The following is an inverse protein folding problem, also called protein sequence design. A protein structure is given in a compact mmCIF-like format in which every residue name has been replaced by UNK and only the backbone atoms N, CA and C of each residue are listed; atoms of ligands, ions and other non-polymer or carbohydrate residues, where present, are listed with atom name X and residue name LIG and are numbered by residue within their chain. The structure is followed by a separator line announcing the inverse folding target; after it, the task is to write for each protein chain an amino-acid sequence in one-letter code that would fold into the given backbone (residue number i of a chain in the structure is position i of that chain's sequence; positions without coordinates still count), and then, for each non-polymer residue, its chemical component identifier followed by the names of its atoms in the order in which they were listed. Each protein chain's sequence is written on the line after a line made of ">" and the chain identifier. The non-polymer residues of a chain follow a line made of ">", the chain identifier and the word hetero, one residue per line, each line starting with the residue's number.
data_IF_540395130205
#
_entry.id   IF_540395130205
#
_cell.length_a   1.000
_cell.length_b   1.000
_cell.length_c   1.000
_cell.angle_alpha   90.00
_cell.angle_beta   90.00
_cell.angle_gamma   90.00
#
_symmetry.space_group_name_H-M   'P 1'
#
loop_
_entity.id
_entity.type
_entity.pdbx_description
1 polymer ?
#
# COMPACT_ATOMS: atom_id res chain seq x y z
N UNK A 1 -5.78 -0.63 -17.02
CA UNK A 1 -5.67 -1.20 -15.41
C UNK A 1 -4.99 -0.14 -14.64
N UNK A 2 -5.73 1.15 -13.83
CA UNK A 2 -5.26 2.35 -12.81
C UNK A 2 -4.48 1.31 -11.90
N UNK A 3 -2.99 1.82 -11.65
CA UNK A 3 -2.31 1.76 -9.90
C UNK A 3 -3.35 2.86 -9.31
N UNK A 4 -4.22 3.66 -9.62
CA UNK A 4 -4.53 4.59 -8.55
C UNK A 4 -6.26 3.98 -7.93
N UNK A 5 -6.26 4.21 -6.60
CA UNK A 5 -7.04 4.00 -5.78
C UNK A 5 -6.50 3.16 -4.07
N UNK A 6 -7.25 3.04 -3.80
CA UNK A 6 -6.87 2.32 -2.16
C UNK A 6 -6.94 0.74 -2.13
N UNK A 7 -5.60 0.71 -1.59
CA UNK A 7 -5.27 -1.16 -1.76
C UNK A 7 -5.41 -1.83 -0.16
N UNK A 8 -5.79 -2.90 0.24
CA UNK A 8 -6.02 -3.36 1.21
C UNK A 8 -4.88 -4.61 1.35
N UNK A 9 -3.68 -4.36 2.00
CA UNK A 9 -2.21 -4.75 1.51
C UNK A 9 -2.02 -5.78 3.01
N UNK A 10 -1.58 -7.23 2.60
CA UNK A 10 -1.40 -8.11 3.64
C UNK A 10 0.15 -8.32 3.48
N UNK A 11 1.38 -8.40 4.44
CA UNK A 11 2.57 -8.26 4.09
C UNK A 11 2.94 -9.83 4.89
N UNK A 12 3.69 -10.63 4.83
CA UNK A 12 4.12 -11.87 5.30
C UNK A 12 5.38 -11.81 5.68
N UNK A 13 5.58 -11.40 6.69
CA UNK A 13 6.82 -10.97 7.98
C UNK A 13 6.82 -12.51 8.57
N UNK A 14 8.55 -12.46 9.32
CA UNK A 14 9.26 -13.48 10.07
C UNK A 14 7.95 -13.38 11.20
N UNK A 15 7.50 -12.41 11.86
CA UNK A 15 7.17 -11.55 13.23
C UNK A 15 5.51 -11.72 12.80
N UNK A 16 4.77 -12.30 11.86
CA UNK A 16 3.52 -12.78 11.39
C UNK A 16 3.01 -11.58 10.80
N UNK A 17 1.83 -11.77 9.78
CA UNK A 17 0.97 -11.11 9.45
C UNK A 17 0.80 -9.58 9.70
N UNK A 18 1.22 -8.69 8.62
CA UNK A 18 1.31 -7.35 8.88
C UNK A 18 0.03 -6.43 7.89
N UNK A 19 -0.83 -5.86 8.08
CA UNK A 19 -1.66 -5.43 7.39
C UNK A 19 -1.40 -3.49 7.49
N UNK A 20 -2.11 -2.81 5.89
CA UNK A 20 -1.79 -1.73 5.61
C UNK A 20 -2.65 -1.37 4.47
N UNK A 21 -3.06 -0.14 4.69
CA UNK A 21 -3.89 0.73 3.30
C UNK A 21 -3.08 1.30 2.75
N UNK A 22 -3.12 1.22 1.46
CA UNK A 22 -2.22 1.97 0.23
C UNK A 22 -3.01 3.24 -0.03
N UNK A 23 -3.35 4.45 -0.38
CA UNK A 23 -3.25 5.22 -1.07
C UNK A 23 -3.21 5.34 -1.73
N UNK A 24 -2.93 5.28 -3.80
CA UNK A 24 -2.25 5.89 -4.61
C UNK A 24 -3.32 6.70 -5.16
N UNK A 25 -2.57 7.86 -5.81
CA UNK A 25 -3.30 8.99 -6.58
C UNK A 25 -2.48 9.17 -7.42
N UNK A 26 -2.83 9.68 -8.85
CA UNK A 26 -1.95 10.45 -9.98
C UNK A 26 -2.48 11.68 -9.90
N UNK A 27 -1.42 12.53 -9.65
CA UNK A 27 -1.86 14.05 -9.51
C UNK A 27 -1.72 14.88 -10.98
N UNK A 28 -2.52 15.67 -11.33
CA UNK A 28 -2.39 16.39 -12.91
C UNK A 28 -1.21 16.68 -14.01
N UNK A 29 -0.33 17.10 -12.66
CA UNK A 29 1.11 17.06 -13.49
C UNK A 29 1.37 15.40 -13.61
N UNK A 30 0.64 14.55 -13.81
CA UNK A 30 1.40 13.28 -14.17
C UNK A 30 2.10 12.87 -12.94
N UNK A 31 2.64 13.53 -11.88
CA UNK A 31 3.13 12.45 -10.60
C UNK A 31 2.39 11.64 -9.90
N UNK A 32 2.73 10.44 -9.23
CA UNK A 32 2.46 9.67 -8.43
C UNK A 32 2.23 10.35 -6.98
N UNK A 33 1.34 10.05 -6.10
CA UNK A 33 1.72 10.07 -4.64
C UNK A 33 0.89 8.91 -3.63
N UNK A 34 0.88 9.06 -2.56
CA UNK A 34 0.11 7.96 -1.80
C UNK A 34 0.93 7.91 -0.26
N UNK A 35 -0.17 7.66 0.46
CA UNK A 35 -0.08 7.44 2.06
C UNK A 35 -0.07 5.90 2.11
N UNK A 36 0.17 5.39 3.36
CA UNK A 36 0.05 4.34 4.20
C UNK A 36 -1.01 4.41 5.12
N UNK A 37 -1.65 3.64 5.79
CA UNK A 37 -2.19 3.62 6.79
C UNK A 37 -2.17 2.32 7.31
N UNK A 38 -2.04 2.04 8.92
CA UNK A 38 -1.73 0.94 9.42
C UNK A 38 -3.27 0.95 10.24
N UNK A 39 -4.40 0.11 9.89
CA UNK A 39 -5.94 -0.18 10.24
C UNK A 39 -5.74 -0.54 11.40
N UNK A 40 -5.05 -1.04 12.37
CA UNK A 40 -4.99 -1.10 13.50
C UNK A 40 -4.64 -0.01 14.63
N UNK A 41 -3.59 0.96 14.22
CA UNK A 41 -3.20 1.84 14.97
C UNK A 41 -3.49 3.56 14.32
N UNK A 42 -4.37 3.17 13.35
CA UNK A 42 -3.83 4.57 12.34
C UNK A 42 -3.36 5.71 11.98
N UNK A 43 -1.94 4.86 12.56
CA UNK A 43 -1.12 5.75 11.99
C UNK A 43 -1.18 5.81 10.48
N UNK A 44 -0.65 6.91 9.90
CA UNK A 44 -0.07 7.00 8.33
C UNK A 44 0.96 7.70 8.25
N UNK A 45 1.68 6.90 7.10
CA UNK A 45 2.67 7.42 6.30
C UNK A 45 2.87 7.59 4.85
N UNK A 46 3.65 8.88 4.82
CA UNK A 46 3.30 9.37 3.39
C UNK A 46 4.62 8.37 2.79
N UNK A 47 4.07 8.01 1.41
CA UNK A 47 4.96 7.02 0.56
C UNK A 47 6.07 7.84 -0.49
N UNK A 48 7.12 7.78 -0.40
CA UNK A 48 8.14 8.51 -0.72
C UNK A 48 8.76 7.56 -2.81
N UNK A 49 9.46 7.81 -3.28
CA UNK A 49 9.69 7.86 -4.31
C UNK A 49 8.45 6.96 -5.47
N UNK A 50 7.00 7.10 -5.38
CA UNK A 50 6.12 6.45 -5.66
C UNK A 50 6.27 6.39 -7.15
N UNK A 51 6.83 5.04 -7.93
CA UNK A 51 6.51 5.13 -8.98
C UNK A 51 5.77 4.21 -10.10
N UNK A 52 5.13 4.41 -10.77
CA UNK A 52 4.29 3.19 -11.70
C UNK A 52 4.41 2.96 -13.18
N UNK A 53 4.94 2.37 -13.19
CA UNK A 53 5.23 1.59 -15.16
C UNK A 53 4.25 0.33 -15.36
N UNK A 54 3.48 0.60 -16.15
CA UNK A 54 2.43 0.20 -16.06
C UNK A 54 1.89 -0.90 -15.45
N UNK A 55 1.84 -2.37 -15.31
CA UNK A 55 1.51 -2.61 -14.04
C UNK A 55 2.56 -2.68 -12.58
N UNK A 56 3.99 -2.61 -13.14
CA UNK A 56 4.56 -2.14 -11.83
C UNK A 56 4.12 -1.23 -10.73
N UNK A 57 4.25 -1.38 -9.69
CA UNK A 57 4.29 0.14 -8.52
C UNK A 57 5.63 -0.29 -8.01
N UNK A 58 6.13 0.88 -7.34
CA UNK A 58 7.13 0.54 -6.47
C UNK A 58 7.28 2.10 -5.61
N UNK A 59 7.89 2.25 -4.25
CA UNK A 59 7.40 3.24 -3.30
C UNK A 59 8.49 2.58 -2.30
N UNK A 60 8.81 3.28 -1.45
CA UNK A 60 9.47 3.28 0.07
C UNK A 60 8.95 4.23 0.96
N UNK A 61 8.71 3.61 2.21
CA UNK A 61 8.30 4.35 3.13
C UNK A 61 9.03 3.85 4.44
N UNK A 62 8.88 4.81 6.17
CA UNK A 62 9.50 4.42 6.69
C UNK A 62 8.35 4.14 8.03
N UNK A 63 8.77 3.08 8.49
CA UNK A 63 8.08 2.40 9.84
C UNK A 63 8.33 2.60 10.73
N UNK A 64 7.58 2.84 11.99
CA UNK A 64 7.93 2.77 13.32
C UNK A 64 7.85 1.79 14.73
N UNK A 65 6.82 1.06 14.34
CA UNK A 65 6.25 0.03 15.15
C UNK A 65 6.73 -1.11 14.33
N UNK A 66 6.44 -2.53 14.78
CA UNK A 66 6.83 -2.36 16.53
C UNK A 66 8.66 -2.32 16.56
N UNK A 67 9.03 -2.66 15.12
CA UNK A 67 10.20 -1.92 14.92
C UNK A 67 10.56 -0.94 13.46
N UNK A 68 11.43 0.13 13.98
CA UNK A 68 11.97 1.16 12.77
C UNK A 68 12.39 0.25 11.73
N UNK A 69 11.64 0.46 10.42
CA UNK A 69 12.55 0.00 9.30
C UNK A 69 12.06 1.10 7.78
N UNK A 70 12.93 1.21 7.26
CA UNK A 70 13.04 1.76 6.04
C UNK A 70 12.35 0.70 4.92
N UNK A 71 11.48 0.22 4.43
CA UNK A 71 10.64 -0.51 3.70
C UNK A 71 10.86 -0.25 1.70
N UNK A 72 11.33 -1.26 1.14
CA UNK A 72 11.11 -0.84 -0.45
C UNK A 72 9.78 -1.91 -0.64
N UNK A 73 8.92 -1.50 -1.10
CA UNK A 73 8.03 -2.42 -1.96
C UNK A 73 8.00 -1.76 -3.62
N UNK A 74 7.45 -3.34 -4.24
CA UNK A 74 7.51 -3.61 -5.57
C UNK A 74 6.03 -4.58 -5.55
N UNK A 75 5.05 -3.98 -6.26
CA UNK A 75 4.40 -4.65 -6.47
C UNK A 75 3.38 -4.66 -7.67
N UNK A 76 2.94 -5.81 -8.45
CA UNK A 76 2.17 -5.65 -9.71
C UNK A 76 0.80 -5.75 -9.77
N UNK A 77 0.00 -4.96 -10.06
CA UNK A 77 -1.48 -4.81 -10.31
C UNK A 77 -1.80 -5.86 -11.15
N UNK A 78 -2.95 -6.42 -11.23
CA UNK A 78 -4.04 -7.16 -11.67
C UNK A 78 -4.86 -7.22 -11.93
N UNK A 79 -5.98 -6.52 -12.29
CA UNK A 79 -7.19 -5.91 -12.04
C UNK A 79 -7.52 -5.03 -10.82
N UNK A 80 -8.24 -5.97 -9.70
CA UNK A 80 -8.32 -5.28 -8.37
C UNK A 80 -7.41 -6.49 -7.45
N UNK A 81 -6.31 -6.79 -7.75
CA UNK A 81 -5.53 -7.71 -6.65
C UNK A 81 -4.30 -6.91 -7.17
N UNK A 82 -3.17 -7.32 -6.10
CA UNK A 82 -1.86 -7.04 -6.42
C UNK A 82 -1.05 -7.74 -5.47
N UNK A 83 0.19 -8.57 -5.92
CA UNK A 83 0.92 -9.47 -5.45
C UNK A 83 2.31 -8.53 -6.20
N UNK A 84 3.45 -8.72 -5.03
CA UNK A 84 5.02 -8.28 -5.27
C UNK A 84 5.40 -8.93 -3.38
N UNK A 85 6.48 -7.79 -3.19
CA UNK A 85 7.38 -7.91 -2.12
C UNK A 85 7.81 -6.74 -1.45
N UNK A 86 7.96 -6.73 -0.28
CA UNK A 86 8.31 -5.67 0.70
C UNK A 86 9.67 -5.67 1.39
N UNK A 87 11.00 -5.34 1.05
CA UNK A 87 12.11 -5.74 1.68
C UNK A 87 12.64 -4.16 2.42
N UNK A 88 13.31 -4.80 3.38
CA UNK A 88 14.06 -4.38 4.71
C UNK A 88 15.12 -4.31 4.83
N UNK A 89 16.36 -3.04 4.01
CA UNK A 89 17.88 -3.69 4.65
C UNK A 89 18.27 -4.98 4.06
N UNK A 90 19.06 -5.95 5.09
CA UNK A 90 19.80 -7.11 4.82
C UNK A 90 18.14 -8.02 5.13
N UNK A 91 17.57 -8.14 5.20
CA UNK A 91 16.59 -8.98 5.84
C UNK A 91 16.01 -9.66 4.52
N UNK A 92 15.20 -11.23 4.83
CA UNK A 92 14.92 -11.72 3.78
C UNK A 92 13.59 -11.04 3.37
N UNK A 93 13.09 -10.73 1.65
CA UNK A 93 11.93 -10.38 1.23
C UNK A 93 10.61 -10.88 1.52
N UNK A 94 9.64 -10.31 2.41
CA UNK A 94 8.60 -10.32 2.73
C UNK A 94 7.13 -10.55 1.54
N UNK A 95 5.98 -11.80 1.59
CA UNK A 95 5.95 -11.64 0.80
C UNK A 95 4.49 -10.48 0.84
N UNK A 96 4.47 -9.73 -0.41
CA UNK A 96 2.86 -9.13 -0.58
C UNK A 96 1.72 -9.63 -0.92
N UNK A 97 0.53 -9.33 -0.65
CA UNK A 97 -0.84 -9.38 -0.94
C UNK A 97 -1.51 -8.44 -1.18
N UNK A 98 -2.41 -8.10 -2.24
CA UNK A 98 -3.64 -7.42 -1.24
C UNK A 98 -4.95 -7.52 -2.57
N UNK A 99 -5.75 -6.53 -2.36
CA UNK A 99 -7.11 -6.49 -2.76
C UNK A 99 -7.38 -4.47 -2.86
N UNK A 100 -8.10 -4.24 -4.03
CA UNK A 100 -8.70 -3.16 -4.16
C UNK A 100 -9.75 -2.76 -3.02
N UNK A 101 -9.41 -1.72 -2.30
CA UNK A 101 -10.95 -1.85 -1.62
C UNK A 101 -11.98 -1.31 -2.23
N UNK A 102 -13.10 -1.80 -2.56
CA UNK A 102 -14.67 -1.59 -2.87
C UNK A 102 -15.48 -0.44 -2.11
N UNK A 103 -16.04 0.36 -3.20
CA UNK A 103 -16.54 1.21 -2.13
C UNK A 103 -17.64 0.84 -1.51
N UNK A 104 -17.32 0.40 -0.81
CA UNK A 104 -18.89 -0.07 0.45
C UNK A 104 -18.46 0.84 1.77
N UNK A 105 -19.08 1.94 1.85
CA UNK A 105 -18.68 2.37 2.96
C UNK A 105 -19.40 3.78 3.21
N UNK A 106 -19.77 4.46 2.37
CA UNK A 106 -20.13 5.69 1.87
C UNK A 106 -21.79 6.13 1.64
N UNK A 107 -22.96 5.16 1.50
CA UNK A 107 -23.95 5.39 1.22
C UNK A 107 -25.20 4.70 2.03
N UNK A 108 -24.80 4.52 3.35
CA UNK A 108 -26.00 4.21 4.09
C UNK A 108 -26.52 5.34 4.93
N UNK A 109 -26.77 6.56 5.15
CA UNK A 109 -26.88 7.53 6.31
C UNK A 109 -27.16 8.55 5.64
N UNK A 110 -28.10 9.29 4.61
CA UNK A 110 -28.56 10.18 4.33
C UNK A 110 -30.07 9.60 4.18
N UNK A 111 -30.71 9.37 5.36
CA UNK A 111 -32.36 9.63 5.37
C UNK A 111 -32.90 9.16 6.32
N UNK A 112 -32.98 10.69 6.96
CA UNK A 112 -34.25 10.28 8.22
C UNK A 112 -33.85 12.23 8.42
#
# INVERSE_FOLDING_TARGET
>A
MSAEGTWNLTIDTPLGKQHAQADLTRSPDGTWRGVARDPASGEEVSLADVTVQGREVTWRQSVTRPMRLNLTLQLTVTGDTVTGSAKAGRLPASKVTGERAGQDGLSRDASS
#
